data_IF_906174693419
#
_entry.id   IF_906174693419
#
_cell.length_a   1.000
_cell.length_b   1.000
_cell.length_c   1.000
_cell.angle_alpha   90.00
_cell.angle_beta   90.00
_cell.angle_gamma   90.00
#
_symmetry.space_group_name_H-M   'P 1'
#
loop_
_entity.id
_entity.type
_entity.pdbx_description
1 polymer ?
#
# COMPACT_ATOMS: atom_id res chain seq x y z
N UNK A 1 33.56 -13.10 -26.32
CA UNK A 1 32.84 -12.63 -24.92
C UNK A 1 33.15 -13.64 -23.76
N UNK A 2 33.99 -13.02 -23.03
CA UNK A 2 34.28 -13.86 -21.96
C UNK A 2 32.83 -14.12 -20.45
N UNK A 3 33.35 -15.34 -20.08
CA UNK A 3 32.53 -15.96 -18.78
C UNK A 3 32.00 -14.85 -17.67
N UNK A 4 33.96 -13.99 -17.57
CA UNK A 4 33.82 -12.97 -16.26
C UNK A 4 33.36 -11.58 -16.74
N UNK A 5 33.20 -10.96 -18.19
CA UNK A 5 32.67 -10.26 -18.61
C UNK A 5 30.65 -10.12 -18.44
N UNK A 6 30.43 -10.92 -18.31
CA UNK A 6 28.78 -11.83 -18.47
C UNK A 6 28.40 -11.39 -16.83
N UNK A 7 29.64 -12.24 -15.97
CA UNK A 7 28.99 -12.24 -14.54
C UNK A 7 29.05 -10.81 -14.12
N UNK A 8 30.22 -9.51 -14.43
CA UNK A 8 30.30 -7.86 -14.14
C UNK A 8 28.96 -7.26 -14.84
N UNK A 9 28.53 -8.20 -15.97
CA UNK A 9 27.28 -7.30 -16.35
C UNK A 9 26.11 -8.38 -15.62
N UNK A 10 26.02 -8.94 -15.13
CA UNK A 10 24.86 -9.63 -14.25
C UNK A 10 24.99 -8.90 -12.92
N UNK A 11 26.06 -8.08 -11.89
CA UNK A 11 26.16 -6.97 -11.11
C UNK A 11 25.87 -5.54 -11.58
N UNK A 12 25.05 -5.52 -12.85
CA UNK A 12 24.67 -4.28 -13.02
C UNK A 12 23.16 -3.65 -12.83
N UNK A 13 22.47 -4.88 -13.27
CA UNK A 13 21.09 -4.85 -13.11
C UNK A 13 20.50 -5.29 -12.34
N UNK A 14 19.46 -4.49 -11.06
CA UNK A 14 18.66 -4.89 -10.25
C UNK A 14 17.56 -6.15 -10.36
N UNK A 15 17.97 -6.98 -9.68
CA UNK A 15 16.27 -8.04 -10.12
C UNK A 15 15.14 -7.10 -10.10
N UNK A 16 14.81 -6.49 -9.50
CA UNK A 16 13.59 -5.72 -9.28
C UNK A 16 13.42 -4.41 -10.49
N UNK A 17 14.42 -4.16 -10.97
CA UNK A 17 14.20 -2.99 -12.30
C UNK A 17 13.34 -3.93 -13.29
N UNK A 18 13.39 -5.37 -13.32
CA UNK A 18 12.11 -5.47 -14.36
C UNK A 18 10.78 -5.98 -13.72
N UNK A 19 10.37 -6.55 -13.30
CA UNK A 19 8.93 -5.85 -12.66
C UNK A 19 8.49 -4.68 -12.78
N UNK A 20 9.68 -4.07 -11.88
CA UNK A 20 9.32 -2.33 -11.08
C UNK A 20 9.32 -1.74 -12.31
N UNK A 21 9.98 -1.38 -13.57
CA UNK A 21 9.69 -0.52 -14.85
C UNK A 21 8.73 -1.11 -15.67
N UNK A 22 7.82 -2.31 -15.55
CA UNK A 22 7.14 -3.00 -16.37
C UNK A 22 5.61 -2.70 -15.97
N UNK A 23 5.45 -1.86 -14.46
CA UNK A 23 4.27 -1.97 -13.67
C UNK A 23 3.65 -3.33 -13.20
N UNK A 24 4.67 -4.15 -13.32
CA UNK A 24 4.33 -5.74 -12.85
C UNK A 24 5.10 -5.57 -11.60
N UNK A 25 5.57 -4.57 -10.87
CA UNK A 25 5.44 -4.72 -9.42
C UNK A 25 4.43 -5.50 -8.83
N UNK A 26 4.36 -5.95 -7.32
CA UNK A 26 2.91 -5.38 -6.40
C UNK A 26 3.15 -5.26 -5.73
N UNK A 27 2.54 -3.74 -5.26
CA UNK A 27 2.08 -3.15 -3.69
C UNK A 27 1.62 -3.36 -2.84
N UNK A 28 1.33 -3.14 -1.72
CA UNK A 28 -0.05 -3.37 -1.15
C UNK A 28 -1.45 -2.70 -1.34
N UNK A 29 -1.38 -1.89 -2.09
CA UNK A 29 -2.16 -1.28 -3.15
C UNK A 29 -2.92 -1.73 -4.06
N UNK A 30 -2.07 -2.42 -4.67
CA UNK A 30 -2.45 -3.36 -5.67
C UNK A 30 -3.57 -4.44 -5.83
N UNK A 31 -3.66 -4.57 -4.35
CA UNK A 31 -4.64 -5.67 -3.53
C UNK A 31 -6.05 -5.56 -3.99
N UNK A 32 -6.81 -6.78 -5.23
CA UNK A 32 -8.55 -6.55 -5.53
C UNK A 32 -8.70 -7.75 -5.30
N UNK A 33 -9.24 -7.97 -3.73
CA UNK A 33 -9.48 -9.67 -3.14
C UNK A 33 -10.68 -9.28 -3.22
N UNK A 34 -11.80 -10.53 -3.55
CA UNK A 34 -12.84 -10.64 -3.66
C UNK A 34 -13.53 -10.13 -2.34
N UNK A 35 -14.91 -9.29 -1.94
CA UNK A 35 -15.31 -9.06 -0.70
C UNK A 35 -13.89 -8.16 0.12
N UNK A 36 -13.45 -7.71 -0.52
CA UNK A 36 -12.47 -6.46 0.37
C UNK A 36 -12.95 -5.06 0.69
N UNK A 37 -12.71 -4.87 2.12
CA UNK A 37 -13.80 -4.18 2.57
C UNK A 37 -12.32 -2.74 2.45
N UNK A 38 -12.98 -1.60 2.49
CA UNK A 38 -11.56 -0.39 2.80
C UNK A 38 -11.91 0.24 4.22
N UNK A 39 -10.87 1.03 4.79
CA UNK A 39 -10.73 1.90 6.17
C UNK A 39 -10.35 3.14 6.15
N UNK A 40 -10.85 3.83 6.70
CA UNK A 40 -10.26 5.12 6.74
C UNK A 40 -10.54 5.30 8.70
N UNK A 41 -9.63 6.68 9.06
CA UNK A 41 -10.04 7.09 9.99
C UNK A 41 -10.26 8.04 10.07
N UNK A 42 -11.11 8.90 11.51
CA UNK A 42 -11.39 10.19 11.77
C UNK A 42 -10.14 10.18 12.94
N UNK A 43 -9.87 11.13 13.10
CA UNK A 43 -8.37 11.31 13.71
C UNK A 43 -8.80 12.84 14.51
N UNK A 44 -8.13 12.74 15.63
CA UNK A 44 -8.10 14.08 16.78
C UNK A 44 -7.61 15.42 15.97
N UNK A 45 -8.54 16.53 16.09
CA UNK A 45 -8.15 17.57 15.42
C UNK A 45 -7.05 18.39 16.54
N UNK A 46 -6.88 17.89 18.22
CA UNK A 46 -6.55 18.32 19.19
C UNK A 46 -5.50 17.48 19.39
N UNK A 47 -4.37 18.67 19.83
CA UNK A 47 -3.09 17.65 19.93
C UNK A 47 -2.73 16.90 20.93
N UNK A 48 -3.75 17.57 22.24
CA UNK A 48 -3.59 16.74 23.10
C UNK A 48 -5.28 17.48 24.14
N UNK A 49 -5.98 16.00 24.73
CA UNK A 49 -7.24 16.21 24.72
C UNK A 49 -7.40 15.33 25.19
N UNK A 50 -8.82 15.06 26.58
CA UNK A 50 -10.04 13.75 26.78
C UNK A 50 -10.94 13.80 25.86
N UNK A 51 -10.86 12.29 25.73
CA UNK A 51 -11.97 12.37 24.48
C UNK A 51 -12.96 12.00 25.13
N UNK A 52 -14.32 12.60 25.48
CA UNK A 52 -15.22 12.36 26.00
C UNK A 52 -16.45 11.68 25.65
N UNK A 53 -16.60 11.40 24.47
CA UNK A 53 -17.76 10.54 23.55
C UNK A 53 -17.05 10.58 22.36
N UNK A 54 -17.71 10.19 21.16
CA UNK A 54 -17.76 9.81 20.19
C UNK A 54 -19.24 9.32 19.61
N UNK A 55 -19.81 9.97 18.60
CA UNK A 55 -21.55 9.59 17.57
C UNK A 55 -20.64 9.58 16.58
N UNK A 56 -20.99 8.18 15.98
CA UNK A 56 -20.96 7.39 14.66
C UNK A 56 -21.97 7.47 14.36
N UNK A 57 -23.18 7.36 14.73
CA UNK A 57 -24.76 7.26 14.40
C UNK A 57 -24.82 7.44 13.26
N UNK A 58 -24.43 8.50 12.51
CA UNK A 58 -24.44 8.87 11.34
C UNK A 58 -24.13 7.80 10.04
N UNK A 59 -22.46 8.21 10.69
CA UNK A 59 -21.85 6.88 9.79
C UNK A 59 -22.54 5.51 9.91
N UNK A 60 -22.71 5.30 10.65
CA UNK A 60 -23.93 3.34 10.48
C UNK A 60 -25.07 3.55 9.95
N UNK A 61 -25.49 4.47 9.79
CA UNK A 61 -26.58 4.65 8.47
C UNK A 61 -26.14 4.37 7.40
N UNK A 62 -25.15 4.95 7.01
CA UNK A 62 -24.90 4.59 5.28
C UNK A 62 -25.08 3.04 5.09
N UNK A 63 -25.38 2.82 4.23
CA UNK A 63 -25.14 1.45 3.65
C UNK A 63 -24.08 1.11 2.84
N UNK A 64 -23.68 0.15 3.32
CA UNK A 64 -21.95 -0.74 3.11
C UNK A 64 -21.12 0.05 3.99
N UNK A 65 -21.73 0.71 4.89
CA UNK A 65 -20.60 0.92 5.92
C UNK A 65 -20.49 0.42 7.31
#
# INVERSE_FOLDING_TARGET
>A
MDDTTARAALRAYRVEDAPLLRGAGRFVADAALPGQAYGAFVRSPHAHAVVTGIDATAARAVPGV
#
